data_IF_185384602539
#
_entry.id   IF_185384602539
#
_cell.length_a   1.000
_cell.length_b   1.000
_cell.length_c   1.000
_cell.angle_alpha   90.00
_cell.angle_beta   90.00
_cell.angle_gamma   90.00
#
_symmetry.space_group_name_H-M   'P 1'
#
loop_
_entity.id
_entity.type
_entity.pdbx_description
1 polymer ?
#
# COMPACT_ATOMS: atom_id res chain seq x y z
N UNK A 1 4.25 0.62 0.41
CA UNK A 1 4.11 2.05 0.57
C UNK A 1 4.82 2.61 1.81
N UNK A 2 4.25 3.72 2.27
CA UNK A 2 4.64 4.41 3.49
C UNK A 2 3.78 3.97 4.65
N UNK A 3 3.57 2.66 4.82
CA UNK A 3 2.88 2.05 5.93
C UNK A 3 1.37 2.11 5.77
N UNK A 4 0.55 2.25 6.83
CA UNK A 4 -0.86 2.48 6.64
C UNK A 4 -1.54 1.20 6.17
N UNK A 5 -2.61 1.40 5.39
CA UNK A 5 -3.76 0.58 5.09
C UNK A 5 -4.31 0.88 3.71
N UNK A 6 -3.43 1.00 2.71
CA UNK A 6 -3.88 1.28 1.36
C UNK A 6 -3.09 0.60 0.26
N UNK A 7 -3.49 0.86 -1.00
CA UNK A 7 -2.82 0.34 -2.16
C UNK A 7 -1.46 0.99 -2.40
N UNK A 8 -0.57 0.21 -2.98
CA UNK A 8 0.77 0.55 -3.43
C UNK A 8 1.21 -0.42 -4.51
N UNK A 9 1.67 0.01 -5.68
CA UNK A 9 1.97 -0.80 -6.83
C UNK A 9 0.94 -1.85 -7.23
N UNK A 10 -0.36 -1.62 -7.00
CA UNK A 10 -1.51 -2.34 -7.51
C UNK A 10 -2.21 -3.30 -6.55
N UNK A 11 -1.73 -3.46 -5.32
CA UNK A 11 -2.47 -4.06 -4.23
C UNK A 11 -2.32 -3.37 -2.88
N UNK A 12 -3.18 -3.66 -1.91
CA UNK A 12 -3.07 -3.22 -0.53
C UNK A 12 -1.80 -3.78 0.12
N UNK A 13 -1.21 -2.88 0.92
CA UNK A 13 0.05 -3.07 1.61
C UNK A 13 1.19 -2.26 1.01
N UNK A 14 2.46 -2.52 1.33
CA UNK A 14 3.54 -1.70 0.82
C UNK A 14 3.40 -0.20 1.05
#
# INVERSE_FOLDING_TARGET
>A
CNVPDVYCPNKYVP
#
